data_IF_820128386024
#
_entry.id   IF_820128386024
#
_cell.length_a   1.000
_cell.length_b   1.000
_cell.length_c   1.000
_cell.angle_alpha   90.00
_cell.angle_beta   90.00
_cell.angle_gamma   90.00
#
_symmetry.space_group_name_H-M   'P 1'
#
loop_
_entity.id
_entity.type
_entity.pdbx_description
1 polymer ?
#
# COMPACT_ATOMS: atom_id res chain seq x y z
N UNK A 1 62.95 20.02 -20.65
CA UNK A 1 61.61 21.02 -20.63
C UNK A 1 60.73 20.07 -20.70
N UNK A 2 60.06 19.69 -19.51
CA UNK A 2 58.31 19.26 -19.91
C UNK A 2 57.29 19.71 -20.64
N UNK A 3 56.99 19.30 -21.81
CA UNK A 3 55.60 19.95 -22.72
C UNK A 3 54.53 20.37 -21.76
N UNK A 4 53.83 21.51 -21.99
CA UNK A 4 52.87 21.93 -21.24
C UNK A 4 51.33 20.50 -21.06
N UNK A 5 51.61 19.94 -22.38
CA UNK A 5 50.42 19.11 -22.51
C UNK A 5 50.19 17.52 -21.41
N UNK A 6 51.46 17.69 -20.66
CA UNK A 6 51.93 16.18 -19.72
C UNK A 6 51.07 16.67 -17.85
N UNK A 7 51.07 18.30 -17.71
CA UNK A 7 50.53 18.59 -16.53
C UNK A 7 48.66 18.77 -16.59
N UNK A 8 48.64 19.00 -17.67
CA UNK A 8 46.79 19.37 -17.97
C UNK A 8 46.33 18.10 -18.06
N UNK A 9 47.41 16.98 -18.28
CA UNK A 9 46.75 15.55 -18.29
C UNK A 9 46.91 14.94 -16.74
N UNK A 10 47.65 15.21 -15.81
CA UNK A 10 47.92 15.11 -14.52
C UNK A 10 47.17 15.61 -13.85
N UNK A 11 46.79 16.78 -13.89
CA UNK A 11 45.62 17.62 -13.21
C UNK A 11 44.10 16.76 -13.46
N UNK A 12 43.95 16.59 -14.25
CA UNK A 12 42.20 15.51 -14.81
C UNK A 12 42.52 14.67 -14.42
N UNK A 13 43.44 13.40 -14.11
CA UNK A 13 43.77 12.63 -13.58
C UNK A 13 43.19 12.33 -11.99
N UNK A 14 44.21 13.62 -11.62
CA UNK A 14 44.27 14.12 -9.93
C UNK A 14 42.62 14.44 -9.48
N UNK A 15 42.23 15.44 -10.42
CA UNK A 15 40.90 16.10 -10.18
C UNK A 15 40.10 14.54 -9.95
N UNK A 16 39.52 14.13 -11.12
CA UNK A 16 39.16 12.49 -11.07
C UNK A 16 39.74 11.66 -9.89
N UNK A 17 40.43 11.52 -9.43
CA UNK A 17 40.63 10.96 -8.61
C UNK A 17 40.34 11.38 -7.08
N UNK A 18 40.44 12.79 -6.92
CA UNK A 18 39.64 13.08 -5.59
C UNK A 18 38.43 13.62 -5.90
N UNK A 19 37.66 13.31 -7.06
CA UNK A 19 35.94 13.42 -7.06
C UNK A 19 35.71 12.14 -6.99
N UNK A 20 36.50 10.74 -7.09
CA UNK A 20 36.23 9.44 -6.98
C UNK A 20 36.15 9.55 -5.82
N UNK A 21 37.30 9.97 -4.70
CA UNK A 21 37.38 9.49 -2.91
C UNK A 21 36.37 10.31 -2.52
N UNK A 22 36.03 11.66 -2.78
CA UNK A 22 34.31 12.12 -2.36
C UNK A 22 33.58 11.62 -2.66
N UNK A 23 33.08 10.93 -3.79
CA UNK A 23 32.21 10.35 -4.33
C UNK A 23 32.12 9.23 -3.28
N UNK A 24 33.24 8.22 -2.99
CA UNK A 24 33.03 7.28 -2.39
C UNK A 24 32.99 7.65 -0.43
N UNK A 25 33.58 8.96 -0.35
CA UNK A 25 33.31 9.07 1.62
C UNK A 25 31.93 9.73 1.39
N UNK A 26 30.92 10.37 0.38
CA UNK A 26 29.57 10.93 0.68
C UNK A 26 28.75 9.52 0.45
N UNK A 27 28.98 8.28 -0.37
CA UNK A 27 28.86 6.99 -0.33
C UNK A 27 28.46 6.38 1.05
N UNK A 28 30.09 6.31 1.80
CA UNK A 28 30.59 5.70 2.94
C UNK A 28 29.34 6.90 4.48
N UNK A 29 29.45 7.91 3.96
CA UNK A 29 28.65 8.91 4.95
C UNK A 29 27.18 8.15 4.60
N UNK A 30 26.72 8.15 3.78
CA UNK A 30 25.17 8.01 3.38
C UNK A 30 24.65 9.28 2.97
N UNK A 31 25.46 10.09 2.92
CA UNK A 31 25.44 11.36 1.88
C UNK A 31 24.89 11.65 1.02
N UNK A 32 23.32 11.15 0.24
CA UNK A 32 23.09 11.88 -0.95
C UNK A 32 22.43 9.88 -1.46
N UNK A 33 22.27 9.15 -0.61
CA UNK A 33 21.48 7.74 -1.16
C UNK A 33 20.12 7.89 -1.10
N UNK A 34 19.43 8.10 -1.70
CA UNK A 34 17.67 7.80 -1.77
C UNK A 34 17.71 6.77 -1.44
N UNK A 35 16.42 6.94 0.24
CA UNK A 35 16.41 5.66 1.29
C UNK A 35 15.53 4.81 -0.16
N UNK A 36 15.82 3.94 -0.17
CA UNK A 36 15.50 2.85 -0.82
C UNK A 36 14.78 1.54 0.10
N UNK A 37 13.28 1.06 0.26
CA UNK A 37 13.36 0.05 1.35
C UNK A 37 12.81 -1.12 0.73
N UNK A 38 12.79 -2.12 1.52
CA UNK A 38 13.05 -4.05 1.20
C UNK A 38 12.08 -4.46 0.41
N UNK A 39 12.11 -5.32 -0.54
CA UNK A 39 10.78 -6.18 -0.52
C UNK A 39 9.82 -6.80 0.68
N UNK A 40 8.71 -6.22 0.51
CA UNK A 40 8.02 -6.82 2.05
C UNK A 40 6.58 -7.05 1.53
N UNK A 41 5.93 -8.24 2.65
CA UNK A 41 4.37 -8.28 2.63
C UNK A 41 3.68 -8.12 4.08
N UNK A 42 2.63 -7.67 3.97
CA UNK A 42 1.72 -8.01 5.30
C UNK A 42 2.26 -6.71 6.09
N UNK A 43 3.11 -5.55 5.55
CA UNK A 43 2.71 -4.34 6.19
C UNK A 43 1.74 -3.58 6.15
N UNK A 44 1.41 -2.47 7.32
CA UNK A 44 0.43 -1.89 6.71
C UNK A 44 0.60 -0.48 6.14
N UNK A 45 -0.22 0.47 5.40
CA UNK A 45 -0.38 1.44 4.58
C UNK A 45 -1.36 2.50 4.73
N UNK A 46 -0.58 3.69 5.07
CA UNK A 46 -2.03 4.61 5.59
C UNK A 46 -1.74 6.10 4.92
N UNK A 47 -2.40 6.47 4.05
CA UNK A 47 -2.43 8.01 3.02
C UNK A 47 -2.76 8.86 4.17
N UNK A 48 -1.69 9.95 4.16
CA UNK A 48 -2.37 10.91 5.20
C UNK A 48 -1.39 12.26 4.59
N UNK A 49 -2.54 13.02 4.00
CA UNK A 49 -2.04 13.99 2.61
C UNK A 49 -1.77 13.48 1.94
N UNK A 50 0.03 13.95 1.53
CA UNK A 50 0.64 13.53 0.20
C UNK A 50 1.54 12.57 0.54
N UNK A 51 1.48 11.73 1.89
CA UNK A 51 2.23 10.65 2.34
C UNK A 51 1.70 9.46 2.51
N UNK A 52 2.31 8.74 2.15
CA UNK A 52 2.02 7.01 2.34
C UNK A 52 2.84 6.42 3.23
N UNK A 53 2.89 5.95 4.40
CA UNK A 53 3.16 5.70 5.73
C UNK A 53 2.99 4.34 5.78
N UNK A 54 4.20 3.68 5.49
CA UNK A 54 4.17 2.05 5.83
C UNK A 54 5.04 1.70 7.03
N UNK A 55 4.32 0.44 7.46
CA UNK A 55 4.70 0.13 9.25
C UNK A 55 4.91 -1.25 9.09
N UNK A 56 5.90 -1.82 9.71
CA UNK A 56 6.35 -3.62 9.52
C UNK A 56 6.03 -4.08 8.09
N UNK A 57 5.89 -5.41 8.65
CA UNK A 57 5.61 -6.31 7.30
C UNK A 57 6.73 -7.48 7.62
N UNK A 58 6.81 -8.36 6.47
CA UNK A 58 7.56 -9.54 6.77
C UNK A 58 8.60 -9.19 5.40
N UNK A 59 9.87 -8.85 5.36
CA UNK A 59 11.14 -8.94 4.54
C UNK A 59 11.52 -10.22 3.61
N UNK A 60 11.50 -10.48 2.34
CA UNK A 60 11.49 -11.50 2.13
C UNK A 60 13.59 -11.81 1.92
N UNK A 61 13.81 -10.54 1.62
CA UNK A 61 15.04 -10.73 1.12
C UNK A 61 15.89 -11.50 2.90
N UNK A 62 15.35 -11.21 3.84
CA UNK A 62 15.91 -11.58 5.18
C UNK A 62 15.14 -12.25 5.66
N UNK A 63 13.94 -12.80 5.22
CA UNK A 63 13.13 -14.34 6.21
C UNK A 63 12.99 -13.73 7.48
N UNK A 64 12.16 -12.23 7.36
CA UNK A 64 11.97 -12.25 9.14
C UNK A 64 11.16 -10.50 8.86
N UNK A 65 10.09 -10.95 10.14
CA UNK A 65 9.28 -9.65 10.61
C UNK A 65 10.47 -8.21 10.22
N UNK A 66 9.70 -7.26 10.57
CA UNK A 66 10.44 -5.69 10.78
C UNK A 66 9.14 -4.96 11.64
N UNK A 67 10.15 -3.90 12.49
CA UNK A 67 9.07 -2.87 12.80
C UNK A 67 9.70 -1.42 11.85
N UNK A 68 10.28 -1.71 10.86
CA UNK A 68 10.30 -0.30 10.18
C UNK A 68 9.25 0.79 10.24
N UNK A 69 9.58 2.23 9.77
CA UNK A 69 8.36 2.78 9.58
C UNK A 69 9.24 3.76 8.68
N UNK A 70 8.65 4.12 7.45
CA UNK A 70 9.13 4.64 6.58
C UNK A 70 7.60 5.78 5.82
N UNK A 71 8.06 6.55 4.86
CA UNK A 71 6.98 6.90 4.01
C UNK A 71 7.45 7.54 2.68
N UNK A 72 6.51 6.98 1.87
CA UNK A 72 6.31 7.24 0.31
C UNK A 72 5.86 8.87 0.60
N UNK A 73 6.62 10.14 0.02
CA UNK A 73 5.95 11.25 -0.92
C UNK A 73 5.21 10.93 -1.69
N UNK A 74 4.48 11.18 -2.17
CA UNK A 74 3.61 11.27 -3.39
C UNK A 74 3.24 12.54 -4.19
N UNK A 75 3.50 13.79 -3.29
CA UNK A 75 3.22 15.01 -3.91
C UNK A 75 3.96 15.33 -5.34
N UNK A 76 2.86 15.96 -5.74
CA UNK A 76 3.45 16.25 -7.18
C UNK A 76 3.95 14.96 -8.30
N UNK A 77 3.29 13.75 -7.92
CA UNK A 77 3.83 12.46 -8.15
C UNK A 77 5.30 12.03 -8.42
N UNK A 78 6.06 12.73 -7.12
CA UNK A 78 7.49 12.57 -7.39
C UNK A 78 8.26 11.76 -6.74
N UNK A 79 7.50 10.87 -5.61
CA UNK A 79 7.60 9.47 -5.47
C UNK A 79 8.97 9.63 -4.98
N UNK A 80 9.11 10.29 -3.44
CA UNK A 80 10.20 10.33 -2.83
C UNK A 80 10.36 9.43 -1.13
N UNK A 81 10.92 8.52 -1.10
CA UNK A 81 11.09 7.46 0.08
C UNK A 81 12.03 8.25 0.97
N UNK A 82 11.12 8.51 2.45
CA UNK A 82 11.90 8.75 3.78
C UNK A 82 11.76 7.68 4.71
N UNK A 83 13.19 7.58 5.09
CA UNK A 83 13.10 6.61 6.12
C UNK A 83 12.74 7.01 7.51
N UNK A 84 12.34 6.53 8.25
CA UNK A 84 11.71 6.68 10.10
C UNK A 84 12.36 5.28 10.75
N UNK A 85 13.26 4.49 10.46
CA UNK A 85 13.61 3.43 10.66
C UNK A 85 13.81 3.20 12.56
N UNK A 86 14.57 5.19 12.85
CA UNK A 86 14.75 4.95 14.15
C UNK A 86 13.05 4.79 15.31
N UNK A 87 11.93 5.41 14.20
CA UNK A 87 10.83 5.26 15.41
C UNK A 87 10.73 3.76 15.22
N UNK A 88 10.66 2.82 14.59
CA UNK A 88 10.71 1.03 15.06
C UNK A 88 11.13 0.39 16.21
N UNK A 89 11.99 1.93 16.86
CA UNK A 89 12.82 0.74 18.04
C UNK A 89 11.12 0.87 19.11
N UNK A 90 10.62 1.72 19.17
CA UNK A 90 9.12 1.44 20.14
C UNK A 90 8.63 0.34 19.76
N UNK A 91 8.18 -0.50 18.22
CA UNK A 91 7.30 -1.29 17.79
C UNK A 91 7.59 -2.40 17.90
N UNK A 92 6.74 -3.36 18.20
CA UNK A 92 7.24 -4.43 18.39
C UNK A 92 7.31 -5.04 16.92
N UNK A 93 8.48 -6.01 16.31
CA UNK A 93 8.22 -6.60 14.94
C UNK A 93 7.02 -7.17 14.96
N UNK A 94 6.22 -6.98 13.93
CA UNK A 94 4.83 -7.23 13.02
C UNK A 94 4.77 -7.50 12.13
N UNK A 95 4.36 -8.12 11.85
CA UNK A 95 3.30 -8.36 10.26
C UNK A 95 1.64 -8.63 10.34
N UNK A 96 0.86 -8.50 9.24
CA UNK A 96 -0.13 -9.13 9.19
C UNK A 96 -1.28 -8.42 9.95
N UNK A 97 -0.75 -6.99 10.26
CA UNK A 97 -1.38 -6.02 11.18
C UNK A 97 -2.12 -5.23 10.72
N UNK A 98 -2.97 -4.05 10.97
CA UNK A 98 -4.34 -3.25 10.09
C UNK A 98 -3.48 -1.92 10.57
N UNK A 99 -3.47 -1.02 10.05
CA UNK A 99 -3.20 0.48 10.66
C UNK A 99 -4.42 1.51 9.89
N UNK A 100 -4.91 2.43 10.75
CA UNK A 100 -5.84 3.19 10.35
C UNK A 100 -5.23 4.60 10.82
N UNK A 101 -5.33 6.13 9.97
CA UNK A 101 -5.43 7.26 10.68
C UNK A 101 -6.63 7.33 12.07
N UNK A 102 -6.69 8.74 12.61
CA UNK A 102 -7.61 8.87 13.45
C UNK A 102 -8.65 9.99 13.25
N UNK A 103 -9.17 9.83 12.50
CA UNK A 103 -10.18 10.22 11.74
C UNK A 103 -9.80 11.73 11.32
N UNK A 104 -10.69 12.72 11.17
CA UNK A 104 -10.28 14.20 10.92
C UNK A 104 -9.12 15.01 11.16
N UNK A 105 -8.27 14.38 12.31
CA UNK A 105 -7.60 15.17 12.52
C UNK A 105 -6.01 14.67 11.76
N UNK A 106 -6.06 13.69 11.19
CA UNK A 106 -5.15 13.03 10.72
C UNK A 106 -3.86 13.27 11.12
N UNK A 107 -3.73 13.42 12.44
CA UNK A 107 -2.06 13.44 13.03
C UNK A 107 -1.84 12.20 13.79
N UNK A 108 -2.17 11.19 13.79
CA UNK A 108 -1.82 10.02 14.02
C UNK A 108 -2.40 8.79 13.20
N UNK A 109 -1.69 7.51 13.64
CA UNK A 109 -2.31 6.47 13.30
C UNK A 109 -2.08 5.44 14.28
N UNK A 110 -3.09 4.71 13.95
CA UNK A 110 -3.45 3.48 14.90
C UNK A 110 -2.81 2.13 14.20
N UNK A 111 -1.87 1.49 14.99
CA UNK A 111 -1.44 -0.03 14.33
C UNK A 111 -2.30 -1.01 15.33
N UNK A 112 -2.81 -2.19 14.80
CA UNK A 112 -3.36 -2.63 15.83
C UNK A 112 -3.59 -4.31 15.24
N UNK A 113 -3.11 -5.05 16.30
CA UNK A 113 -2.94 -6.46 16.03
C UNK A 113 -1.53 -6.64 15.14
N UNK A 114 -1.70 -7.55 14.55
CA UNK A 114 -0.50 -8.87 13.90
C UNK A 114 0.13 -9.66 14.35
N UNK A 115 1.52 -10.39 13.37
CA UNK A 115 1.73 -11.45 14.24
C UNK A 115 3.62 -10.46 14.97
N UNK A 116 3.32 -11.33 16.14
CA UNK A 116 4.63 -10.73 16.88
C UNK A 116 5.74 -11.79 16.98
N UNK A 117 6.81 -11.65 17.47
CA UNK A 117 7.66 -12.57 17.36
C UNK A 117 8.08 -13.13 19.47
N UNK A 118 7.02 -11.89 20.17
CA UNK A 118 6.87 -11.84 21.64
C UNK A 118 5.58 -11.37 21.73
N UNK A 119 4.87 -12.31 22.16
CA UNK A 119 3.42 -12.16 22.38
C UNK A 119 3.47 -12.18 23.69
N UNK A 120 4.26 -12.03 24.78
CA UNK A 120 4.01 -12.07 25.76
C UNK A 120 4.21 -10.48 26.41
N UNK A 121 4.95 -9.53 25.44
CA UNK A 121 5.00 -8.26 25.90
C UNK A 121 4.60 -7.19 24.98
N UNK A 122 3.56 -7.81 23.70
CA UNK A 122 2.84 -7.06 23.24
C UNK A 122 1.87 -5.99 23.19
N UNK A 123 1.60 -5.04 22.68
CA UNK A 123 0.58 -3.79 23.12
C UNK A 123 -0.48 -4.52 21.92
N UNK A 124 -1.33 -4.58 22.42
CA UNK A 124 -2.67 -4.78 20.87
C UNK A 124 -2.83 -3.70 20.11
N UNK A 125 -2.38 -2.06 20.14
CA UNK A 125 -2.39 -1.14 20.16
C UNK A 125 -1.43 -0.18 20.08
N UNK A 126 -1.01 0.61 18.85
CA UNK A 126 0.37 1.67 19.03
C UNK A 126 -0.25 2.71 18.56
N UNK A 127 0.25 3.73 18.53
CA UNK A 127 -0.15 5.03 17.79
C UNK A 127 1.05 5.74 17.68
N UNK A 128 1.22 6.03 16.38
CA UNK A 128 2.66 6.81 15.69
C UNK A 128 1.41 8.21 15.80
N UNK A 129 2.23 9.28 16.50
CA UNK A 129 1.92 10.61 16.34
C UNK A 129 2.92 11.49 15.11
N UNK A 130 2.69 11.73 14.08
CA UNK A 130 3.15 11.80 12.69
C UNK A 130 3.68 13.51 12.99
N UNK A 131 2.88 14.01 13.86
CA UNK A 131 3.63 15.41 13.88
C UNK A 131 5.12 15.62 14.91
N UNK A 132 4.96 14.71 16.10
CA UNK A 132 6.28 14.40 16.74
C UNK A 132 7.10 13.59 16.61
N UNK A 133 6.41 12.67 15.52
CA UNK A 133 7.28 11.04 15.47
C UNK A 133 7.57 10.18 16.52
N UNK A 134 6.59 9.99 17.34
CA UNK A 134 6.75 9.33 18.42
C UNK A 134 5.76 8.00 18.26
N UNK A 135 5.91 6.99 18.52
CA UNK A 135 4.91 5.69 18.70
C UNK A 135 4.98 5.34 19.93
N UNK A 136 3.65 5.41 20.71
CA UNK A 136 3.22 5.21 21.83
C UNK A 136 2.47 3.44 22.15
N UNK A 137 2.60 3.17 22.83
CA UNK A 137 1.03 2.25 23.57
C UNK A 137 -0.27 3.33 24.24
N UNK A 138 -0.91 3.35 23.70
CA UNK A 138 -2.01 4.61 24.29
C UNK A 138 -2.92 3.23 25.40
N UNK A 139 -3.31 4.18 26.43
CA UNK A 139 -3.96 3.43 27.60
C UNK A 139 -5.58 3.36 26.73
N UNK A 140 -6.31 2.31 26.26
CA UNK A 140 -7.28 1.95 26.26
C UNK A 140 -8.74 1.77 26.56
N UNK A 141 -9.42 2.15 27.27
CA UNK A 141 -10.61 1.82 28.17
C UNK A 141 -11.23 0.74 27.19
N UNK A 142 -11.95 -0.04 28.32
CA UNK A 142 -12.81 -1.39 27.52
C UNK A 142 -12.29 -2.68 27.46
N UNK A 143 -12.70 -3.88 27.20
CA UNK A 143 -12.09 -5.22 26.72
C UNK A 143 -11.39 -5.13 25.39
N UNK A 144 -9.96 -5.04 25.54
CA UNK A 144 -9.12 -5.25 24.44
C UNK A 144 -9.62 -6.81 23.82
N UNK A 145 -9.63 -6.28 22.24
CA UNK A 145 -9.94 -7.56 21.63
C UNK A 145 -9.02 -8.53 21.41
N UNK A 146 -8.72 -9.57 21.37
CA UNK A 146 -7.99 -11.10 21.24
C UNK A 146 -7.14 -10.51 20.08
N UNK A 147 -5.44 -10.71 20.60
CA UNK A 147 -4.46 -10.49 19.83
C UNK A 147 -4.55 -11.42 17.90
N UNK A 148 -4.72 -10.76 17.01
CA UNK A 148 -5.12 -11.10 15.63
C UNK A 148 -4.84 -11.15 14.49
N UNK A 149 -4.38 -11.58 13.02
CA UNK A 149 -3.76 -11.16 12.24
C UNK A 149 -4.14 -10.89 11.33
N UNK A 150 -4.66 -10.58 9.85
CA UNK A 150 -5.18 -11.11 8.47
C UNK A 150 -6.52 -10.09 8.72
N UNK A 151 -6.54 -8.96 9.22
CA UNK A 151 -7.89 -8.28 9.52
C UNK A 151 -7.22 -7.08 8.40
N UNK A 152 -9.22 -6.84 8.10
CA UNK A 152 -8.36 -5.02 7.44
C UNK A 152 -9.39 -4.27 8.28
N UNK A 153 -8.74 -2.90 8.56
CA UNK A 153 -9.97 -1.61 9.11
C UNK A 153 -10.89 -1.21 8.26
N UNK A 154 -11.56 -0.44 8.32
CA UNK A 154 -11.85 0.81 7.93
C UNK A 154 -12.44 2.05 9.13
N UNK A 155 -11.81 3.14 9.01
CA UNK A 155 -11.99 4.15 9.80
C UNK A 155 -13.31 5.27 9.22
N UNK A 156 -14.07 5.83 10.51
CA UNK A 156 -15.35 6.56 10.28
C UNK A 156 -14.33 8.36 10.26
N UNK A 157 -15.16 9.27 9.68
CA UNK A 157 -14.49 10.34 9.75
C UNK A 157 -14.80 10.45 11.38
N UNK A 158 -15.50 10.87 12.54
CA UNK A 158 -15.23 10.48 13.37
C UNK A 158 -14.21 10.10 14.53
N UNK A 159 -13.65 8.85 13.85
CA UNK A 159 -11.92 8.58 14.14
C UNK A 159 -12.72 7.11 14.90
N UNK A 160 -13.62 6.45 14.40
CA UNK A 160 -14.04 5.33 14.85
C UNK A 160 -13.32 4.35 13.77
N UNK A 161 -12.63 3.10 14.33
CA UNK A 161 -11.75 1.96 13.70
C UNK A 161 -12.48 0.70 13.64
N UNK A 162 -13.11 0.51 12.73
CA UNK A 162 -14.18 -1.02 12.66
C UNK A 162 -13.03 -2.06 12.32
N UNK A 163 -12.91 -3.15 13.03
CA UNK A 163 -12.02 -4.36 12.74
C UNK A 163 -13.13 -5.28 12.70
N UNK A 164 -13.20 -6.15 11.37
CA UNK A 164 -13.79 -7.42 11.34
C UNK A 164 -12.95 -8.36 11.30
N UNK A 165 -13.29 -10.05 11.98
CA UNK A 165 -12.61 -10.80 11.33
C UNK A 165 -10.79 -11.32 12.23
N UNK A 166 -10.66 -11.60 10.63
CA UNK A 166 -8.98 -12.43 11.37
C UNK A 166 -9.02 -13.60 11.77
N UNK A 167 -7.76 -14.13 11.46
CA UNK A 167 -7.37 -15.01 13.20
C UNK A 167 -6.36 -15.06 13.29
N UNK A 168 -6.33 -16.47 14.86
CA UNK A 168 -5.75 -16.39 15.84
C UNK A 168 -5.08 -17.52 15.37
N UNK A 169 -3.87 -18.35 16.41
CA UNK A 169 -3.24 -19.03 16.36
C UNK A 169 -2.32 -19.34 14.96
N UNK A 170 -1.76 -20.71 14.79
CA UNK A 170 -0.50 -20.58 13.59
C UNK A 170 -0.94 -22.62 13.73
N UNK A 171 -0.28 -23.05 12.12
CA UNK A 171 -0.66 -24.08 11.40
C UNK A 171 -1.82 -24.82 11.68
N UNK A 172 -2.51 -26.12 11.98
CA UNK A 172 -3.49 -26.27 12.20
C UNK A 172 -4.22 -25.76 13.29
N UNK A 173 -3.83 -24.92 14.11
CA UNK A 173 -4.49 -24.41 15.43
C UNK A 173 -5.18 -23.25 15.09
N UNK A 174 -4.94 -22.52 14.03
CA UNK A 174 -5.76 -21.60 13.27
C UNK A 174 -7.17 -21.34 13.43
N UNK A 175 -8.04 -20.44 14.03
CA UNK A 175 -9.44 -20.01 14.35
C UNK A 175 -10.22 -19.18 13.76
N UNK A 176 -10.84 -19.00 12.69
CA UNK A 176 -10.91 -17.25 11.94
C UNK A 176 -12.01 -16.63 13.07
N UNK A 177 -11.84 -15.49 13.35
CA UNK A 177 -11.83 -14.74 14.29
C UNK A 177 -13.61 -14.35 13.63
N UNK A 178 -14.57 -14.37 14.47
CA UNK A 178 -16.25 -13.48 14.12
C UNK A 178 -16.43 -12.29 15.28
N UNK A 179 -15.66 -11.20 15.78
CA UNK A 179 -15.91 -10.15 16.15
C UNK A 179 -15.92 -9.20 15.15
N UNK A 180 -16.68 -7.89 15.68
CA UNK A 180 -16.25 -6.57 15.21
C UNK A 180 -15.99 -5.59 16.53
N UNK A 181 -15.17 -5.40 16.40
CA UNK A 181 -14.38 -4.76 17.21
C UNK A 181 -14.16 -3.17 16.76
N UNK A 182 -14.52 -2.32 17.69
CA UNK A 182 -14.67 -0.86 16.96
C UNK A 182 -13.62 -0.41 18.29
N UNK A 183 -12.66 0.54 17.70
CA UNK A 183 -11.91 1.55 18.62
C UNK A 183 -12.22 2.81 18.29
N UNK A 184 -12.57 3.68 19.43
CA UNK A 184 -12.62 5.23 19.25
C UNK A 184 -11.73 5.74 19.70
N UNK A 185 -10.92 6.15 18.60
CA UNK A 185 -9.45 7.10 18.55
C UNK A 185 -9.40 8.26 19.25
N UNK A 186 -10.88 8.84 19.66
CA UNK A 186 -10.87 10.41 20.38
C UNK A 186 -11.27 10.07 21.72
N UNK A 187 -11.67 9.18 21.78
CA UNK A 187 -12.53 8.90 23.78
C UNK A 187 -11.21 7.73 23.95
N UNK A 188 -10.89 7.16 23.17
CA UNK A 188 -9.58 5.97 23.60
C UNK A 188 -10.36 4.78 24.42
N UNK A 189 -11.32 4.25 23.84
CA UNK A 189 -12.28 3.19 24.52
C UNK A 189 -12.07 2.37 23.32
N UNK A 190 -12.89 0.74 23.91
CA UNK A 190 -13.15 -0.16 22.78
C UNK A 190 -14.92 -0.28 22.66
N UNK A 191 -15.34 -0.78 21.89
CA UNK A 191 -16.32 -1.46 22.03
C UNK A 191 -16.88 -2.85 21.14
N UNK A 192 -17.96 -3.26 20.77
CA UNK A 192 -18.00 -4.27 20.16
C UNK A 192 -19.81 -3.58 18.98
N UNK A 193 -19.52 -4.15 17.83
CA UNK A 193 -20.82 -3.83 16.85
C UNK A 193 -21.17 -5.30 16.89
N UNK A 194 -22.76 -5.43 16.65
CA UNK A 194 -23.48 -6.06 15.99
C UNK A 194 -22.54 -7.21 14.93
N UNK A 195 -23.18 -8.57 15.73
CA UNK A 195 -23.51 -9.73 14.72
C UNK A 195 -24.75 -10.44 14.40
N UNK A 196 -25.71 -10.02 14.36
CA UNK A 196 -26.57 -10.34 14.07
C UNK A 196 -26.44 -9.93 12.30
N UNK A 197 -26.61 -11.12 11.59
CA UNK A 197 -26.67 -11.51 10.30
C UNK A 197 -25.21 -10.84 9.82
N UNK A 198 -23.63 -10.96 10.38
CA UNK A 198 -22.76 -10.68 9.93
C UNK A 198 -22.35 -12.14 9.25
N UNK A 199 -21.19 -11.53 8.27
CA UNK A 199 -20.52 -12.51 7.63
C UNK A 199 -20.00 -13.51 8.94
N UNK A 200 -19.21 -15.08 8.30
CA UNK A 200 -18.40 -15.61 8.93
C UNK A 200 -17.48 -15.29 8.92
N UNK A 201 -16.28 -15.19 10.44
CA UNK A 201 -15.13 -14.58 10.54
C UNK A 201 -14.24 -14.82 9.00
N UNK A 202 -13.49 -13.90 8.77
CA UNK A 202 -12.65 -14.13 7.36
C UNK A 202 -11.23 -13.77 7.70
N UNK A 203 -10.37 -13.78 6.72
CA UNK A 203 -9.18 -13.20 6.55
C UNK A 203 -8.87 -12.50 5.32
N UNK A 204 -7.84 -11.40 5.32
CA UNK A 204 -7.41 -10.84 4.11
C UNK A 204 -8.60 -10.81 2.80
N UNK A 205 -9.73 -10.24 3.66
CA UNK A 205 -10.70 -9.61 2.44
C UNK A 205 -9.94 -7.80 2.35
N UNK A 206 -11.15 -7.27 1.67
CA UNK A 206 -11.18 -5.97 1.92
C UNK A 206 -12.39 -5.15 2.80
N UNK A 207 -11.92 -4.33 3.22
CA UNK A 207 -13.41 -3.05 4.13
C UNK A 207 -12.90 -1.90 3.66
N UNK A 208 -14.03 -1.94 2.92
CA UNK A 208 -13.99 -0.08 2.53
C UNK A 208 -15.27 0.37 3.03
N UNK A 209 -15.08 1.88 3.57
CA UNK A 209 -16.55 2.72 4.29
C UNK A 209 -16.66 3.34 2.98
N UNK A 210 -17.72 3.17 2.62
CA UNK A 210 -18.10 4.47 1.80
C UNK A 210 -19.29 5.81 2.54
N UNK A 211 -19.04 7.03 1.74
CA UNK A 211 -19.64 7.97 2.33
C UNK A 211 -20.93 8.09 3.09
N UNK A 212 -21.54 6.95 2.65
CA UNK A 212 -22.78 6.87 3.72
C UNK A 212 -23.11 6.16 5.02
N UNK A 213 -21.50 5.97 5.41
CA UNK A 213 -21.23 5.76 6.24
C UNK A 213 -21.19 3.98 6.45
N UNK A 214 -21.38 3.28 5.20
CA UNK A 214 -21.30 1.84 4.94
C UNK A 214 -19.79 1.15 5.00
N UNK A 215 -19.70 -0.10 4.94
CA UNK A 215 -18.41 -0.75 5.43
C UNK A 215 -18.83 -1.55 4.19
N UNK A 216 -18.37 -1.95 3.07
CA UNK A 216 -18.14 -2.73 2.04
C UNK A 216 -17.66 -3.74 2.57
N UNK A 217 -17.40 -5.06 2.51
CA UNK A 217 -16.75 -6.20 3.06
C UNK A 217 -16.15 -7.18 1.82
N UNK A 218 -15.39 -6.87 0.98
CA UNK A 218 -15.36 -7.77 -0.14
C UNK A 218 -14.38 -9.03 -0.62
N UNK A 219 -14.50 -10.24 -0.63
CA UNK A 219 -13.49 -11.40 -0.97
C UNK A 219 -13.00 -11.91 0.47
N UNK A 220 -11.86 -12.32 0.48
CA UNK A 220 -11.38 -12.84 1.60
C UNK A 220 -11.18 -14.72 1.70
N UNK A 221 -11.18 -15.15 2.73
CA UNK A 221 -11.14 -16.43 3.30
C UNK A 221 -11.48 -16.66 4.14
N UNK A 222 -12.81 -17.67 4.48
CA UNK A 222 -13.58 -18.02 5.08
C UNK A 222 -13.56 -19.02 6.44
N UNK A 223 -12.74 -20.09 5.61
CA UNK A 223 -12.32 -20.96 6.49
C UNK A 223 -11.00 -21.54 5.95
N UNK A 224 -10.26 -22.69 6.28
CA UNK A 224 -8.88 -23.29 5.43
C UNK A 224 -9.08 -23.37 4.23
N UNK A 225 -10.34 -23.59 3.70
CA UNK A 225 -10.54 -24.31 2.38
C UNK A 225 -11.10 -23.82 1.34
N UNK A 226 -12.18 -22.29 1.91
CA UNK A 226 -13.26 -21.93 1.36
C UNK A 226 -12.83 -20.40 1.13
N UNK A 227 -12.95 -19.64 -0.40
CA UNK A 227 -12.87 -18.38 -0.24
C UNK A 227 -14.35 -17.22 -0.22
N UNK A 228 -15.03 -16.36 0.42
CA UNK A 228 -16.32 -15.52 0.02
C UNK A 228 -16.37 -15.41 -1.59
N UNK A 229 -17.64 -15.73 -2.39
CA UNK A 229 -17.34 -14.95 -3.59
C UNK A 229 -17.31 -14.03 -3.51
N UNK A 230 -16.60 -13.01 -4.91
CA UNK A 230 -17.10 -12.00 -5.29
C UNK A 230 -18.51 -11.31 -5.68
N UNK A 231 -19.74 -12.58 -5.41
CA UNK A 231 -21.18 -12.08 -5.81
C UNK A 231 -21.65 -11.14 -4.35
N UNK A 232 -20.85 -12.14 -2.99
CA UNK A 232 -21.53 -11.64 -1.76
C UNK A 232 -20.40 -10.15 -1.60
N UNK A 233 -21.86 -9.31 -1.34
CA UNK A 233 -20.86 -7.70 -0.88
C UNK A 233 -21.61 -7.79 0.78
N UNK A 234 -21.12 -8.22 1.93
CA UNK A 234 -21.55 -8.06 3.34
C UNK A 234 -21.07 -6.25 3.66
N UNK A 235 -22.30 -5.73 3.93
CA UNK A 235 -22.30 -4.38 3.82
C UNK A 235 -22.84 -4.19 6.18
N UNK A 236 -21.85 -3.52 6.40
CA UNK A 236 -22.54 -3.25 7.41
C UNK A 236 -22.45 -1.41 7.78
N UNK A 237 -23.41 -1.08 8.65
CA UNK A 237 -23.76 0.18 8.73
C UNK A 237 -23.55 0.63 9.62
N UNK A 238 -22.17 1.47 9.96
CA UNK A 238 -22.37 1.96 11.16
C UNK A 238 -22.60 3.08 12.04
N UNK A 239 -24.01 3.22 11.24
CA UNK A 239 -25.03 4.56 11.94
C UNK A 239 -25.98 3.12 12.95
N UNK A 240 -26.97 2.41 11.97
CA UNK A 240 -27.36 1.93 12.58
C UNK A 240 -27.18 0.28 13.09
N UNK A 241 -25.92 0.07 13.72
CA UNK A 241 -24.86 -1.22 14.09
C UNK A 241 -25.84 -2.46 13.37
N UNK A 242 -25.84 -2.68 12.04
CA UNK A 242 -26.41 -3.90 11.55
C UNK A 242 -25.52 -4.22 10.19
N UNK A 243 -25.58 -5.60 9.55
CA UNK A 243 -25.37 -6.28 8.86
C UNK A 243 -26.25 -6.56 7.65
N UNK A 244 -26.14 -6.47 6.90
CA UNK A 244 -26.91 -6.79 5.78
C UNK A 244 -25.93 -7.94 4.50
N UNK A 245 -26.40 -8.33 3.80
CA UNK A 245 -25.92 -8.88 2.45
C UNK A 245 -26.37 -8.80 1.36
N UNK A 246 -25.73 -8.00 0.21
CA UNK A 246 -26.27 -7.86 -1.20
C UNK A 246 -25.26 -8.58 -2.20
N UNK A 247 -26.17 -9.37 -3.20
CA UNK A 247 -25.78 -9.94 -4.22
C UNK A 247 -25.24 -8.94 -5.24
N UNK A 248 -24.51 -9.40 -5.70
CA UNK A 248 -23.37 -8.08 -6.59
C UNK A 248 -23.17 -9.17 -8.18
N UNK A 249 -23.35 -8.96 -9.26
CA UNK A 249 -23.46 -9.46 -10.33
C UNK A 249 -22.58 -8.73 -11.51
N UNK A 250 -22.63 -9.55 -12.67
CA UNK A 250 -21.36 -8.64 -13.81
C UNK A 250 -22.13 -8.17 -14.94
N UNK A 251 -21.47 -7.30 -15.73
CA UNK A 251 -21.95 -6.80 -17.51
C UNK A 251 -21.91 -8.00 -18.03
N UNK A 252 -20.88 -8.87 -17.71
CA UNK A 252 -21.09 -10.09 -18.48
C UNK A 252 -20.24 -11.29 -17.62
N UNK A 253 -21.07 -12.66 -17.92
CA UNK A 253 -21.28 -13.33 -16.30
C UNK A 253 -19.28 -14.03 -16.78
N UNK A 254 -19.27 -13.57 -17.54
CA UNK A 254 -17.58 -13.97 -18.02
C UNK A 254 -16.81 -13.02 -17.03
N UNK A 255 -17.19 -12.08 -17.09
CA UNK A 255 -16.30 -10.37 -16.13
C UNK A 255 -16.58 -11.03 -15.04
N UNK A 256 -17.27 -11.46 -13.88
CA UNK A 256 -17.10 -12.12 -12.94
C UNK A 256 -15.87 -12.27 -12.20
N UNK A 257 -15.57 -11.43 -11.33
CA UNK A 257 -14.15 -11.78 -10.51
C UNK A 257 -14.00 -12.77 -9.49
N UNK A 258 -12.91 -13.67 -9.77
CA UNK A 258 -12.81 -14.75 -9.37
C UNK A 258 -12.51 -14.49 -7.49
N UNK A 259 -13.15 -15.59 -7.12
CA UNK A 259 -12.52 -15.46 -5.53
C UNK A 259 -11.20 -14.89 -5.55
N UNK A 260 -10.61 -14.17 -3.75
CA UNK A 260 -9.28 -13.37 -3.94
C UNK A 260 -9.73 -13.29 -3.02
N UNK A 261 -7.93 -13.63 -2.50
CA UNK A 261 -7.87 -12.77 -0.92
C UNK A 261 -6.37 -12.03 -0.85
N UNK A 262 -5.64 -11.38 -0.20
CA UNK A 262 -4.43 -10.52 -0.45
C UNK A 262 -4.68 -9.35 -1.54
N UNK A 263 -5.82 -9.28 -2.09
CA UNK A 263 -6.32 -8.28 -2.90
C UNK A 263 -6.61 -6.31 -2.29
N UNK A 264 -6.30 -5.25 -2.92
CA UNK A 264 -6.94 -4.09 -2.25
C UNK A 264 -7.72 -3.47 -2.71
N UNK A 265 -8.57 -2.81 -2.20
CA UNK A 265 -9.81 -2.03 -2.63
C UNK A 265 -9.83 -0.45 -2.20
N UNK A 266 -10.05 0.45 -3.49
CA UNK A 266 -10.11 1.57 -3.34
C UNK A 266 -11.12 2.34 -3.74
N UNK A 267 -11.93 3.15 -2.83
CA UNK A 267 -13.58 4.15 -3.40
C UNK A 267 -12.85 4.98 -4.34
N UNK A 268 -13.22 5.38 -5.11
CA UNK A 268 -13.62 6.79 -6.66
C UNK A 268 -14.29 7.33 -5.60
N UNK A 269 -14.81 8.70 -5.68
CA UNK A 269 -15.71 9.76 -5.59
C UNK A 269 -16.69 9.60 -6.40
N UNK A 270 -16.30 8.69 -7.97
CA UNK A 270 -17.39 8.72 -8.88
C UNK A 270 -18.74 7.14 -8.38
N UNK A 271 -18.02 6.78 -7.05
CA UNK A 271 -19.12 5.69 -6.65
C UNK A 271 -18.53 4.09 -7.03
N UNK A 272 -17.45 4.11 -7.48
CA UNK A 272 -17.07 2.72 -7.71
C UNK A 272 -16.08 2.62 -6.88
N UNK A 273 -15.71 1.12 -6.68
CA UNK A 273 -14.72 0.22 -5.98
C UNK A 273 -13.60 -0.38 -6.83
N UNK A 274 -12.72 -0.20 -6.65
CA UNK A 274 -11.67 -0.47 -7.81
C UNK A 274 -10.97 -1.78 -6.60
N UNK A 275 -11.25 -3.11 -7.18
CA UNK A 275 -10.37 -3.85 -6.52
C UNK A 275 -9.34 -4.71 -7.29
N UNK A 276 -8.04 -4.32 -7.14
CA UNK A 276 -6.54 -4.74 -7.53
C UNK A 276 -6.28 -6.25 -6.79
N UNK A 277 -5.76 -7.11 -7.83
CA UNK A 277 -4.68 -8.14 -7.51
C UNK A 277 -5.28 -9.13 -6.97
N UNK A 278 -4.80 -9.68 -6.04
CA UNK A 278 -5.05 -10.94 -5.20
C UNK A 278 -4.52 -12.18 -5.94
N UNK A 279 -5.17 -13.53 -5.17
CA UNK A 279 -4.92 -14.53 -5.39
C UNK A 279 -5.81 -15.30 -4.86
N UNK A 280 -5.84 -17.01 -5.40
CA UNK A 280 -6.72 -18.13 -4.55
C UNK A 280 -6.00 -19.09 -4.65
N UNK A 281 -5.93 -20.12 -3.85
CA UNK A 281 -5.22 -21.58 -3.66
C UNK A 281 -6.32 -21.97 -4.64
N UNK A 282 -6.20 -22.98 -5.33
CA UNK A 282 -6.51 -24.09 -5.42
C UNK A 282 -6.19 -26.34 -4.90
N UNK A 283 -6.68 -26.87 -4.43
CA UNK A 283 -6.43 -27.84 -3.56
C UNK A 283 -5.32 -28.82 -4.61
N UNK A 284 -5.33 -28.47 -6.17
CA UNK A 284 -4.49 -29.07 -7.07
C UNK A 284 -2.98 -28.74 -7.15
N UNK A 285 -2.74 -27.12 -6.56
CA UNK A 285 -1.92 -26.32 -6.34
C UNK A 285 -1.22 -25.75 -5.14
N UNK A 286 -0.21 -26.13 -4.50
CA UNK A 286 0.25 -25.89 -3.59
C UNK A 286 0.94 -24.18 -2.94
N UNK A 287 0.73 -23.38 -4.54
CA UNK A 287 1.34 -22.12 -4.47
C UNK A 287 0.36 -21.43 -4.81
N UNK A 288 0.02 -20.27 -4.41
CA UNK A 288 -1.44 -19.24 -4.55
C UNK A 288 -1.13 -18.95 -6.34
N UNK A 289 -2.20 -19.16 -6.75
CA UNK A 289 -3.19 -18.75 -8.52
C UNK A 289 -3.22 -17.31 -8.06
N UNK A 290 -2.17 -16.33 -8.96
CA UNK A 290 -3.16 -14.93 -9.26
C UNK A 290 -4.77 -15.04 -9.79
N UNK A 291 -5.18 -14.00 -9.32
CA UNK A 291 -6.47 -13.69 -9.71
C UNK A 291 -6.25 -13.73 -10.97
N UNK A 292 -7.60 -14.25 -12.11
CA UNK A 292 -7.63 -14.44 -13.51
C UNK A 292 -7.81 -13.00 -13.90
N UNK A 293 -8.34 -11.75 -13.04
CA UNK A 293 -8.96 -10.55 -13.28
C UNK A 293 -8.09 -9.93 -12.51
N UNK A 294 -6.57 -9.00 -13.09
CA UNK A 294 -6.28 -8.26 -12.17
C UNK A 294 -6.79 -7.47 -11.38
N UNK A 295 -7.87 -6.44 -12.79
CA UNK A 295 -8.20 -4.97 -12.04
C UNK A 295 -9.85 -5.86 -12.27
N UNK A 296 -10.68 -5.28 -10.93
CA UNK A 296 -12.14 -4.98 -11.44
C UNK A 296 -12.73 -3.94 -10.67
N UNK A 297 -13.89 -3.37 -11.25
CA UNK A 297 -14.60 -2.35 -11.03
C UNK A 297 -16.01 -3.18 -10.30
N UNK A 298 -16.32 -2.33 -9.34
CA UNK A 298 -17.63 -3.03 -8.22
C UNK A 298 -18.21 -1.25 -8.11
N UNK A 299 -19.73 -0.96 -9.34
CA UNK A 299 -20.19 0.11 -8.58
C UNK A 299 -21.28 -0.40 -8.19
N UNK A 300 -21.06 0.93 -6.81
CA UNK A 300 -21.35 0.71 -5.46
C UNK A 300 -23.63 0.81 -5.59
N UNK A 301 -23.88 1.85 -6.47
CA UNK A 301 -25.52 1.83 -7.11
C UNK A 301 -26.07 0.38 -7.25
N UNK A 302 -25.32 -0.16 -8.57
CA UNK A 302 -25.90 -0.96 -9.25
C UNK A 302 -25.77 -2.12 -8.97
N UNK A 303 -24.52 -2.54 -7.56
CA UNK A 303 -24.10 -3.87 -7.49
C UNK A 303 -23.45 -4.55 -8.60
N UNK A 304 -22.93 -3.81 -9.67
CA UNK A 304 -22.36 -4.54 -11.02
C UNK A 304 -20.79 -4.70 -10.90
N UNK A 305 -20.09 -5.82 -11.29
CA UNK A 305 -19.10 -5.84 -11.34
C UNK A 305 -18.56 -5.62 -13.29
N UNK A 306 -17.51 -4.79 -13.42
CA UNK A 306 -17.56 -4.52 -14.50
C UNK A 306 -15.44 -5.02 -14.79
N UNK A 307 -14.99 -4.81 -15.46
CA UNK A 307 -13.53 -4.83 -16.02
C UNK A 307 -13.49 -3.18 -16.40
N UNK A 308 -12.59 -2.22 -15.91
CA UNK A 308 -12.10 -1.49 -16.21
C UNK A 308 -11.60 -1.41 -17.65
N UNK A 309 -11.82 -0.71 -18.92
CA UNK A 309 -10.73 -0.53 -20.06
C UNK A 309 -9.51 0.47 -19.90
N UNK A 310 -8.92 -0.42 -19.49
CA UNK A 310 -7.28 -0.09 -19.41
C UNK A 310 -6.47 -0.54 -21.01
N UNK A 311 -5.83 0.94 -20.94
CA UNK A 311 -4.48 0.89 -22.02
C UNK A 311 -3.43 0.17 -21.33
N UNK A 312 -2.49 -1.29 -22.14
CA UNK A 312 -1.94 -2.12 -21.49
C UNK A 312 -2.21 -2.78 -20.51
N UNK A 313 -3.21 -3.33 -20.71
CA UNK A 313 -3.81 -4.63 -19.72
C UNK A 313 -2.37 -5.38 -19.48
N UNK A 314 -1.68 -6.58 -20.22
CA UNK A 314 -0.79 -7.25 -20.56
C UNK A 314 -0.08 -6.64 -19.54
N UNK A 315 0.69 -5.45 -19.42
CA UNK A 315 1.59 -4.92 -18.89
C UNK A 315 1.55 -5.21 -17.08
N UNK A 316 0.35 -4.78 -16.57
CA UNK A 316 -0.14 -4.44 -14.97
C UNK A 316 0.48 -5.79 -14.40
N UNK A 317 1.23 -5.66 -13.40
CA UNK A 317 1.60 -6.63 -12.41
C UNK A 317 0.80 -7.53 -11.56
N UNK A 318 0.69 -8.88 -11.47
CA UNK A 318 -0.33 -9.67 -10.63
C UNK A 318 0.10 -9.75 -9.15
N UNK A 319 -0.15 -8.97 -8.09
CA UNK A 319 0.41 -8.93 -7.29
C UNK A 319 -0.42 -9.15 -5.97
N UNK A 320 -0.09 -9.72 -4.81
CA UNK A 320 -1.23 -10.42 -3.78
C UNK A 320 -0.19 -10.04 -2.70
N UNK A 321 -1.10 -9.55 -1.52
CA UNK A 321 -0.63 -8.95 -0.32
C UNK A 321 0.22 -7.91 -0.32
N UNK A 322 -0.39 -6.71 -1.46
CA UNK A 322 0.66 -5.41 -1.82
C UNK A 322 -0.48 -4.25 -1.47
N UNK A 323 0.12 -3.25 -0.99
CA UNK A 323 -0.45 -1.84 -0.03
C UNK A 323 -0.97 -1.36 -1.79
N UNK A 324 -2.29 -0.76 -1.45
CA UNK A 324 -2.78 0.31 -2.42
C UNK A 324 -3.70 1.84 -1.54
N UNK A 325 -3.24 2.85 -2.08
CA UNK A 325 -3.78 3.96 -2.03
C UNK A 325 -4.39 4.83 -2.80
N UNK A 326 -5.21 5.42 -2.66
CA UNK A 326 -6.28 6.77 -3.81
C UNK A 326 -5.52 7.92 -3.53
N UNK A 327 -5.07 8.16 -4.21
CA UNK A 327 -4.19 10.23 -4.43
C UNK A 327 -4.72 10.84 -4.78
N UNK A 328 -5.65 11.79 -4.76
CA UNK A 328 -6.48 12.87 -5.55
C UNK A 328 -7.63 12.27 -6.32
N UNK A 329 -8.24 11.13 -6.03
CA UNK A 329 -9.48 10.43 -6.44
C UNK A 329 -8.98 9.81 -8.11
N UNK A 330 -7.94 10.19 -8.22
CA UNK A 330 -7.73 9.54 -9.86
C UNK A 330 -6.74 8.89 -9.39
N UNK A 331 -5.46 8.54 -8.62
CA UNK A 331 -4.29 7.71 -9.07
C UNK A 331 -4.49 6.70 -7.77
N UNK A 332 -4.67 5.32 -7.91
CA UNK A 332 -3.91 4.52 -7.23
C UNK A 332 -2.98 3.69 -6.99
N UNK A 333 -2.10 4.56 -6.09
CA UNK A 333 -0.71 3.80 -6.26
C UNK A 333 -0.88 2.93 -5.18
N UNK A 334 -0.06 1.69 -5.97
CA UNK A 334 0.22 0.13 -5.25
C UNK A 334 1.41 0.40 -5.33
N UNK A 335 2.17 -0.51 -4.10
CA UNK A 335 3.39 -0.68 -3.57
C UNK A 335 3.53 -2.22 -2.61
N UNK A 336 4.57 -3.12 -3.02
CA UNK A 336 4.75 -3.97 -2.35
C UNK A 336 4.18 -4.84 -2.96
N UNK A 337 4.19 -6.22 -1.93
CA UNK A 337 3.45 -6.93 -2.20
C UNK A 337 4.38 -8.33 -2.67
N UNK A 338 3.45 -9.65 -2.51
CA UNK A 338 4.29 -11.44 -3.01
C UNK A 338 4.55 -10.77 -4.34
N UNK A 339 5.74 -11.72 -4.80
CA UNK A 339 6.25 -11.94 -6.33
C UNK A 339 5.76 -11.28 -7.29
N UNK A 340 6.84 -10.44 -8.24
CA UNK A 340 6.92 -9.82 -9.59
C UNK A 340 7.80 -8.92 -9.52
N UNK A 341 8.61 -8.97 -10.73
CA UNK A 341 9.19 -7.94 -11.15
C UNK A 341 8.73 -6.82 -10.97
N UNK A 342 9.27 -5.88 -9.99
CA UNK A 342 8.67 -4.30 -10.02
C UNK A 342 8.79 -3.86 -11.23
N UNK A 343 7.66 -3.37 -12.03
CA UNK A 343 7.58 -2.34 -13.15
C UNK A 343 6.67 -1.09 -12.92
N UNK A 344 7.28 0.42 -13.22
CA UNK A 344 6.74 1.56 -13.34
C UNK A 344 5.67 1.22 -14.13
N UNK A 345 4.87 1.69 -14.57
CA UNK A 345 3.74 1.48 -14.98
C UNK A 345 2.98 2.81 -14.90
N UNK A 346 3.75 4.04 -15.16
CA UNK A 346 2.97 5.09 -15.26
C UNK A 346 1.68 5.09 -16.25
N UNK A 347 0.66 4.91 -16.33
CA UNK A 347 -0.48 4.58 -17.32
C UNK A 347 -1.36 6.16 -17.72
N UNK A 348 -0.46 6.99 -17.61
CA UNK A 348 -1.04 8.33 -18.08
C UNK A 348 -0.58 9.04 -16.76
N UNK A 349 0.76 10.14 -17.22
CA UNK A 349 0.44 11.35 -15.98
C UNK A 349 -0.71 12.27 -16.33
N UNK A 350 -1.36 12.50 -14.76
CA UNK A 350 -2.25 13.72 -15.11
C UNK A 350 -1.64 15.04 -16.39
N UNK A 351 -2.91 15.38 -16.66
CA UNK A 351 -2.38 16.75 -17.48
C UNK A 351 -2.36 18.28 -16.61
N UNK A 352 -1.58 18.73 -16.54
CA UNK A 352 -1.33 19.99 -15.18
C UNK A 352 -2.48 20.39 -14.63
N UNK A 353 -3.75 20.35 -15.50
CA UNK A 353 -5.31 20.96 -15.29
C UNK A 353 -6.24 19.92 -14.19
N UNK A 354 -5.61 18.77 -14.33
CA UNK A 354 -6.33 17.51 -13.59
C UNK A 354 -5.64 17.62 -12.41
N UNK A 355 -4.26 18.56 -11.76
CA UNK A 355 -3.77 18.24 -10.37
C UNK A 355 -3.77 19.18 -9.36
N UNK A 356 -4.70 20.54 -9.79
CA UNK A 356 -5.02 21.15 -9.11
C UNK A 356 -6.01 20.80 -7.86
N UNK A 357 -5.86 21.11 -6.60
CA UNK A 357 -6.36 20.76 -5.35
C UNK A 357 -8.07 21.19 -5.74
N UNK A 358 -8.66 21.06 -5.46
CA UNK A 358 -10.32 21.62 -5.25
C UNK A 358 -9.79 22.08 -3.67
N UNK A 359 -9.91 23.19 -3.74
CA UNK A 359 -9.59 24.75 -2.63
C UNK A 359 -10.40 23.73 -1.59
N UNK A 360 -9.69 24.10 -0.25
CA UNK A 360 -10.59 23.50 0.71
C UNK A 360 -11.91 24.94 0.92
N UNK A 361 -13.04 25.05 0.62
CA UNK A 361 -14.23 25.69 0.60
C UNK A 361 -15.04 24.73 0.99
N UNK A 362 -15.68 24.74 2.05
CA UNK A 362 -17.08 24.34 2.50
C UNK A 362 -17.43 23.09 2.70
N UNK A 363 -17.43 22.40 3.37
CA UNK A 363 -18.49 20.86 3.78
C UNK A 363 -20.17 22.11 3.68
N UNK A 364 -20.92 21.57 2.89
CA UNK A 364 -22.12 21.73 2.85
C UNK A 364 -23.24 21.19 4.01
N UNK A 365 -23.76 21.77 4.89
CA UNK A 365 -24.72 20.89 5.26
C UNK A 365 -25.76 20.80 4.95
N UNK A 366 -26.33 19.87 5.20
CA UNK A 366 -27.02 18.97 4.76
C UNK A 366 -28.38 19.36 4.91
N UNK A 367 -28.77 20.10 3.03
CA UNK A 367 -30.03 20.45 3.39
C UNK A 367 -30.28 19.73 1.53
N UNK A 368 -31.72 18.65 2.56
CA UNK A 368 -32.65 17.89 1.59
C UNK A 368 -33.34 19.00 0.31
N UNK A 369 -32.69 19.01 -0.82
CA UNK A 369 -33.85 19.04 -2.15
C UNK A 369 -33.25 18.64 -3.28
N UNK A 370 -34.68 17.74 -3.62
CA UNK A 370 -34.52 16.54 -4.88
C UNK A 370 -34.08 17.70 -5.99
N UNK A 371 -33.58 17.68 -6.80
CA UNK A 371 -32.88 18.00 -8.19
C UNK A 371 -32.47 17.17 -9.03
N UNK A 372 -32.31 16.33 -10.08
CA UNK A 372 -32.01 15.49 -10.95
C UNK A 372 -30.96 15.83 -11.08
N UNK A 373 -29.70 14.60 -11.61
CA UNK A 373 -28.53 15.03 -12.01
C UNK A 373 -28.31 15.31 -13.36
N UNK A 374 -27.14 16.47 -13.94
CA UNK A 374 -26.78 16.66 -14.95
C UNK A 374 -26.47 15.23 -15.60
N UNK A 375 -26.58 14.43 -16.62
CA UNK A 375 -25.68 13.80 -17.20
C UNK A 375 -24.23 14.37 -17.49
N UNK A 376 -23.11 14.10 -17.31
CA UNK A 376 -21.92 14.27 -17.56
C UNK A 376 -21.42 13.06 -17.95
N UNK A 377 -21.10 13.23 -19.00
CA UNK A 377 -20.29 12.21 -19.94
C UNK A 377 -18.52 12.55 -20.08
N UNK A 378 -17.87 12.37 -18.80
CA UNK A 378 -16.54 12.36 -18.34
C UNK A 378 -16.04 11.19 -18.16
N UNK A 379 -15.55 10.43 -18.83
CA UNK A 379 -14.50 9.46 -18.49
C UNK A 379 -13.62 9.81 -17.79
N UNK A 380 -13.81 9.31 -16.71
CA UNK A 380 -12.60 9.84 -15.41
C UNK A 380 -12.13 8.69 -15.71
N UNK A 381 -10.52 8.80 -16.45
CA UNK A 381 -9.49 8.00 -16.48
C UNK A 381 -8.68 7.75 -15.53
N UNK A 382 -8.70 6.04 -14.82
CA UNK A 382 -7.92 5.55 -13.64
C UNK A 382 -6.32 5.90 -14.08
N UNK A 383 -5.41 6.03 -12.81
CA UNK A 383 -4.25 6.16 -12.79
C UNK A 383 -3.70 4.99 -12.13
N UNK A 384 -2.73 3.90 -12.45
CA UNK A 384 -2.48 2.88 -11.38
C UNK A 384 -1.24 2.90 -11.66
N UNK A 385 -0.47 3.79 -10.86
CA UNK A 385 0.96 3.64 -10.47
C UNK A 385 1.45 2.16 -9.88
N UNK A 386 2.59 2.02 -10.17
CA UNK A 386 3.45 1.00 -9.39
C UNK A 386 4.41 1.04 -9.10
N UNK A 387 5.01 1.73 -8.26
CA UNK A 387 6.24 2.13 -7.48
C UNK A 387 7.47 1.17 -7.73
N UNK A 388 8.01 1.11 -8.32
CA UNK A 388 9.47 0.21 -8.35
C UNK A 388 10.89 0.31 -7.26
N UNK A 389 10.91 -0.34 -6.67
CA UNK A 389 12.36 -0.33 -5.99
C UNK A 389 13.47 -0.70 -7.08
N UNK A 390 14.08 0.90 -7.07
CA UNK A 390 15.16 1.04 -8.37
C UNK A 390 16.44 0.11 -7.96
N UNK A 391 16.36 -0.59 -8.94
CA UNK A 391 18.10 -1.67 -8.57
C UNK A 391 18.74 -0.85 -8.65
N UNK A 392 20.59 -1.23 -7.95
CA UNK A 392 21.97 -0.34 -8.02
C UNK A 392 22.27 -0.81 -9.52
N UNK A 393 21.60 -1.47 -9.96
CA UNK A 393 22.24 -1.68 -11.76
C UNK A 393 23.08 -0.54 -12.45
N UNK A 394 22.67 0.70 -12.23
CA UNK A 394 22.89 2.08 -13.19
C UNK A 394 24.38 2.17 -12.58
N UNK A 395 24.86 2.35 -11.56
CA UNK A 395 25.99 2.90 -11.22
C UNK A 395 27.11 1.31 -11.43
N UNK A 396 26.91 0.34 -11.89
CA UNK A 396 27.44 -0.37 -12.25
C UNK A 396 28.43 -0.37 -14.10
N UNK A 397 26.99 0.16 -14.74
CA UNK A 397 27.31 0.43 -16.11
C UNK A 397 27.69 1.36 -16.59
N UNK A 398 27.81 2.37 -15.72
CA UNK A 398 28.63 3.89 -15.81
C UNK A 398 30.15 3.91 -15.42
N UNK A 399 30.45 2.70 -14.68
CA UNK A 399 32.03 2.16 -13.85
C UNK A 399 32.34 1.32 -15.30
N UNK A 400 31.76 0.43 -15.56
CA UNK A 400 31.89 -0.36 -16.82
C UNK A 400 32.69 0.72 -17.96
N UNK A 401 31.43 1.06 -18.50
CA UNK A 401 31.80 1.87 -19.45
C UNK A 401 33.02 2.73 -19.73
N UNK A 402 33.55 3.50 -18.79
CA UNK A 402 34.43 4.54 -17.77
C UNK A 402 35.37 3.28 -18.43
N UNK A 403 35.85 2.23 -17.74
CA UNK A 403 36.95 1.48 -17.92
C UNK A 403 36.90 0.99 -19.66
N UNK A 404 35.99 1.01 -20.59
CA UNK A 404 35.89 0.59 -21.55
C UNK A 404 36.52 1.83 -22.79
N UNK A 405 36.00 2.94 -22.40
CA UNK A 405 36.83 4.48 -22.57
C UNK A 405 38.08 4.56 -22.55
N UNK A 406 38.15 4.08 -21.10
CA UNK A 406 39.98 4.51 -21.16
C UNK A 406 40.97 3.57 -21.78
N UNK A 407 40.39 2.02 -21.83
CA UNK A 407 41.12 1.21 -22.63
C UNK A 407 41.20 1.74 -24.02
N UNK A 408 39.92 2.18 -24.33
CA UNK A 408 39.84 2.56 -25.96
C UNK A 408 41.02 3.82 -26.52
N UNK A 409 40.92 4.80 -25.46
CA UNK A 409 42.03 5.89 -25.44
C UNK A 409 42.96 5.19 -25.12
N UNK A 410 43.35 4.54 -24.24
CA UNK A 410 44.95 4.04 -24.19
C UNK A 410 45.13 3.02 -25.56
N UNK A 411 44.61 2.93 -26.26
CA UNK A 411 44.85 1.99 -27.25
C UNK A 411 45.45 2.69 -28.88
N UNK A 412 44.39 4.21 -28.87
CA UNK A 412 44.28 4.84 -29.75
C UNK A 412 45.44 5.81 -29.63
N UNK A 413 46.49 5.86 -28.59
CA UNK A 413 47.67 6.65 -28.21
C UNK A 413 48.93 5.75 -28.46
N UNK A 414 48.31 4.51 -28.16
CA UNK A 414 49.91 2.87 -28.42
C UNK A 414 50.11 3.25 -30.12
N UNK A 415 48.79 3.25 -30.73
CA UNK A 415 48.73 3.62 -32.20
C UNK A 415 49.34 4.42 -33.04
N UNK A 416 49.38 5.87 -32.18
CA UNK A 416 50.22 6.85 -32.83
C UNK A 416 51.43 7.38 -32.53
N UNK A 417 52.24 6.36 -31.48
CA UNK A 417 53.31 6.71 -30.77
C UNK A 417 54.59 5.42 -31.92
N UNK A 418 53.66 4.85 -32.83
CA UNK A 418 54.41 3.54 -33.90
C UNK A 418 54.31 3.78 -34.89
N UNK A 419 53.73 4.98 -35.56
CA UNK A 419 53.88 5.49 -37.10
C UNK A 419 54.87 6.68 -36.98
#
# INVERSE_FOLDING_TARGET
MSTPKNSAMIYKILLIFVLSQLFLFLNILGIGQNYVPEPRVGQAAVLIEDKIYYIGGYKFNQSQLTSDVFYLDVKEFKFIWTDLVSLGANLTLTSWHTASPNGISLDSIFILGGVHLDEANMNYVYKLDIKTNIISAPIIQGKTPQPRQGMNSAVSIEGKIYIFGGYVGSGDNIIFVNSLDILDTINLSWSVGSLVNSPVGRIYYTATLLNDGTIYYIGGKVDRNNFSPMTEIYQYDTIGDKWSLKTATAEVAETMPGPRIGHTAVLLGSGKIIVYGGLYYNNDIPYGIPSKETIAMLDITTLVWSIPPLENFNNIPKLAFHSANLFYDTAMIITFGQKYKWINVILDAPTEDSIKPKSKSEIPSPNISKTSPPQSNSHSKIIIVCVSIGSVAAGLILFVASIFAYKRIKKNHKNQSSS
#
